data_IF_024392971612
#
_entry.id   IF_024392971612
#
_cell.length_a   1.000
_cell.length_b   1.000
_cell.length_c   1.000
_cell.angle_alpha   90.00
_cell.angle_beta   90.00
_cell.angle_gamma   90.00
#
_symmetry.space_group_name_H-M   'P 1'
#
loop_
_entity.id
_entity.type
_entity.pdbx_description
1 polymer ?
#
# COMPACT_ATOMS: atom_id res chain seq x y z
N UNK A 1 -6.91 -15.10 -31.94
CA UNK A 1 -7.73 -14.22 -32.31
C UNK A 1 -8.25 -14.06 -34.10
N UNK A 2 -9.37 -14.58 -34.43
CA UNK A 2 -10.04 -14.60 -35.53
C UNK A 2 -10.28 -12.75 -36.12
N UNK A 3 -9.95 -12.14 -37.37
CA UNK A 3 -9.79 -10.66 -37.79
C UNK A 3 -11.29 -10.76 -38.15
N UNK A 4 -11.86 -11.81 -38.74
CA UNK A 4 -13.00 -11.75 -39.40
C UNK A 4 -14.51 -11.54 -38.00
N UNK A 5 -13.80 -12.03 -36.58
CA UNK A 5 -15.11 -11.63 -35.53
C UNK A 5 -14.73 -10.38 -34.80
N UNK A 6 -14.38 -9.17 -35.54
CA UNK A 6 -13.83 -8.24 -34.52
C UNK A 6 -14.38 -7.25 -35.91
N UNK A 7 -15.97 -5.95 -35.35
CA UNK A 7 -16.07 -4.66 -36.39
C UNK A 7 -14.73 -4.15 -36.17
N UNK A 8 -14.14 -3.46 -37.09
CA UNK A 8 -12.47 -2.51 -36.63
C UNK A 8 -13.39 -1.25 -37.60
N UNK A 9 -13.48 -0.21 -36.79
CA UNK A 9 -13.57 1.22 -36.82
C UNK A 9 -12.90 1.99 -38.37
N UNK A 10 -13.14 2.30 -39.22
CA UNK A 10 -12.07 3.47 -40.60
C UNK A 10 -11.38 3.89 -39.54
N UNK A 11 -9.96 3.71 -39.29
CA UNK A 11 -8.71 4.82 -38.79
C UNK A 11 -8.95 5.73 -39.98
N UNK A 12 -8.45 7.34 -39.28
CA UNK A 12 -8.48 8.21 -39.91
C UNK A 12 -6.69 8.22 -40.67
N UNK A 13 -6.33 9.03 -41.41
CA UNK A 13 -4.84 9.45 -41.48
C UNK A 13 -4.12 9.80 -40.60
N UNK A 14 -3.03 9.14 -40.36
CA UNK A 14 -2.18 9.50 -39.32
C UNK A 14 -1.42 10.61 -39.08
N UNK A 15 -1.94 11.11 -38.03
CA UNK A 15 -0.64 12.73 -37.72
C UNK A 15 -0.33 12.46 -36.08
N UNK A 16 0.73 13.75 -36.25
CA UNK A 16 1.27 13.87 -35.08
C UNK A 16 -0.43 13.82 -34.08
N UNK A 17 -1.06 14.84 -34.68
CA UNK A 17 -2.32 15.57 -33.65
C UNK A 17 -3.27 14.67 -33.54
N UNK A 18 -3.76 13.57 -34.48
CA UNK A 18 -4.83 12.62 -34.43
C UNK A 18 -4.54 11.57 -34.59
N UNK A 19 -3.41 10.83 -33.82
CA UNK A 19 -2.98 9.44 -33.14
C UNK A 19 -3.71 9.19 -31.86
N UNK A 20 -3.95 10.44 -31.38
CA UNK A 20 -4.27 9.60 -29.98
C UNK A 20 -6.03 9.41 -29.89
N UNK A 21 -6.86 10.23 -30.62
CA UNK A 21 -8.03 9.78 -31.18
C UNK A 21 -8.46 8.52 -31.86
N UNK A 22 -7.30 8.14 -33.24
CA UNK A 22 -7.56 6.85 -33.53
C UNK A 22 -6.82 5.91 -32.47
N UNK A 23 -6.00 5.84 -31.82
CA UNK A 23 -6.01 5.07 -30.90
C UNK A 23 -7.37 4.88 -29.67
N UNK A 24 -7.55 5.61 -29.49
CA UNK A 24 -9.13 5.64 -28.65
C UNK A 24 -10.14 4.95 -29.25
N UNK A 25 -10.41 5.11 -30.82
CA UNK A 25 -11.60 4.93 -31.36
C UNK A 25 -11.53 3.45 -31.23
N UNK A 26 -9.76 2.86 -32.16
CA UNK A 26 -9.68 1.47 -32.18
C UNK A 26 -9.86 0.45 -30.82
N UNK A 27 -9.75 1.10 -29.61
CA UNK A 27 -9.83 0.57 -28.57
C UNK A 27 -11.06 0.42 -27.35
N UNK A 28 -11.77 1.14 -28.17
CA UNK A 28 -13.15 1.23 -27.86
C UNK A 28 -14.10 0.58 -27.95
N UNK A 29 -13.92 -0.32 -28.94
CA UNK A 29 -14.70 -1.46 -29.26
C UNK A 29 -14.94 -3.04 -28.16
N UNK A 30 -14.43 -2.44 -26.60
CA UNK A 30 -14.97 -3.46 -25.81
C UNK A 30 -15.70 -3.23 -24.48
N UNK A 31 -17.29 -3.96 -25.13
CA UNK A 31 -18.29 -4.05 -24.08
C UNK A 31 -18.51 -3.39 -22.78
N UNK A 32 -16.63 -3.60 -22.07
CA UNK A 32 -17.00 -3.09 -20.39
C UNK A 32 -16.34 -1.73 -20.82
N UNK A 33 -17.53 -0.81 -20.21
CA UNK A 33 -17.48 0.66 -19.90
C UNK A 33 -16.67 0.96 -19.11
N UNK A 34 -16.30 0.35 -18.16
CA UNK A 34 -14.87 0.94 -17.32
C UNK A 34 -13.83 0.71 -17.97
N UNK A 35 -13.31 -0.37 -18.31
CA UNK A 35 -12.55 -0.72 -19.04
C UNK A 35 -11.95 0.23 -20.17
N UNK A 36 -13.06 0.59 -21.32
CA UNK A 36 -13.15 1.21 -21.97
C UNK A 36 -12.55 2.71 -21.67
N UNK A 37 -13.15 3.41 -20.56
CA UNK A 37 -12.90 4.17 -19.82
C UNK A 37 -11.42 4.64 -19.47
N UNK A 38 -10.93 3.89 -19.39
CA UNK A 38 -9.73 3.30 -18.43
C UNK A 38 -8.43 3.69 -19.29
N UNK A 39 -8.87 2.67 -20.46
CA UNK A 39 -7.92 2.47 -21.52
C UNK A 39 -8.08 4.07 -22.42
N UNK A 40 -9.02 4.30 -22.53
CA UNK A 40 -8.98 6.11 -22.94
C UNK A 40 -8.23 7.11 -22.39
N UNK A 41 -8.41 7.27 -21.42
CA UNK A 41 -7.29 8.14 -20.05
C UNK A 41 -6.24 7.77 -20.23
N UNK A 42 -5.96 6.53 -20.28
CA UNK A 42 -4.36 5.75 -20.10
C UNK A 42 -3.68 6.43 -21.66
N UNK A 43 -4.57 6.06 -22.37
CA UNK A 43 -3.90 6.76 -23.88
C UNK A 43 -3.77 8.05 -24.18
N UNK A 44 -4.70 8.92 -23.42
CA UNK A 44 -4.36 10.34 -23.58
C UNK A 44 -3.32 11.06 -22.86
N UNK A 45 -3.38 9.94 -21.35
CA UNK A 45 -2.65 10.35 -20.64
C UNK A 45 -0.87 10.48 -20.90
N UNK A 46 -0.84 9.29 -21.60
CA UNK A 46 0.39 9.14 -21.96
C UNK A 46 0.93 9.90 -23.61
N UNK A 47 -0.40 9.96 -24.43
CA UNK A 47 0.16 10.65 -25.52
C UNK A 47 0.40 11.81 -25.48
N UNK A 48 -0.42 13.02 -24.10
CA UNK A 48 -0.01 13.93 -23.69
C UNK A 48 1.06 14.51 -23.18
N UNK A 49 1.67 13.33 -22.17
CA UNK A 49 2.87 13.18 -21.36
C UNK A 49 4.06 13.39 -22.65
N UNK A 50 4.15 12.25 -23.90
CA UNK A 50 4.71 12.42 -25.16
C UNK A 50 5.30 13.85 -25.78
N UNK A 51 4.02 14.01 -25.83
CA UNK A 51 3.90 15.50 -26.97
C UNK A 51 4.11 16.96 -25.55
N UNK A 52 4.34 16.91 -24.60
CA UNK A 52 4.35 17.63 -23.71
C UNK A 52 5.85 18.05 -23.49
N UNK A 53 6.71 16.67 -23.30
CA UNK A 53 8.09 16.23 -23.15
C UNK A 53 8.76 16.27 -24.37
N UNK A 54 8.09 16.40 -25.31
CA UNK A 54 9.00 16.28 -26.70
C UNK A 54 9.70 14.82 -26.62
N UNK A 55 8.82 13.65 -26.12
CA UNK A 55 9.84 13.08 -25.83
C UNK A 55 10.68 12.26 -27.03
N UNK A 56 12.07 11.87 -27.28
CA UNK A 56 12.61 11.74 -28.25
C UNK A 56 12.97 10.29 -28.60
N UNK A 57 13.07 9.93 -29.46
CA UNK A 57 12.92 7.91 -29.63
C UNK A 57 14.11 7.45 -28.70
N UNK A 58 15.20 8.25 -28.53
CA UNK A 58 16.34 7.23 -27.38
C UNK A 58 15.68 7.73 -26.06
N UNK A 59 14.67 8.46 -25.39
CA UNK A 59 14.12 8.82 -24.06
C UNK A 59 13.29 7.73 -23.81
N UNK A 60 12.36 7.25 -25.47
CA UNK A 60 11.68 6.56 -25.25
C UNK A 60 12.14 5.13 -25.49
N UNK A 61 13.35 4.64 -26.26
CA UNK A 61 13.84 3.01 -25.86
C UNK A 61 14.42 3.06 -24.66
N UNK A 62 14.98 3.92 -24.25
CA UNK A 62 15.66 3.75 -22.83
C UNK A 62 14.54 3.58 -21.58
N UNK A 63 13.01 4.55 -21.74
CA UNK A 63 12.09 4.07 -20.29
C UNK A 63 11.93 2.20 -21.33
N UNK A 64 11.70 1.90 -22.48
CA UNK A 64 10.89 0.47 -22.99
C UNK A 64 12.22 -0.53 -22.52
N UNK A 65 13.26 -0.13 -22.16
CA UNK A 65 14.52 -1.05 -22.00
C UNK A 65 14.36 -0.87 -20.43
N UNK A 66 14.33 0.13 -19.19
CA UNK A 66 13.81 0.27 -18.08
C UNK A 66 12.98 -0.53 -17.57
N UNK A 67 11.73 -0.56 -17.73
CA UNK A 67 10.22 -1.59 -17.62
C UNK A 67 10.60 -2.86 -18.09
N UNK A 68 11.30 -3.36 -18.99
CA UNK A 68 12.01 -4.53 -19.61
C UNK A 68 12.68 -5.16 -18.47
N UNK A 69 13.42 -4.11 -18.42
CA UNK A 69 14.45 -4.72 -16.59
C UNK A 69 13.39 -5.05 -15.73
N UNK A 70 12.72 -3.90 -15.15
CA UNK A 70 11.48 -3.93 -14.37
C UNK A 70 11.02 -5.18 -14.00
N UNK A 71 10.64 -5.93 -15.63
CA UNK A 71 9.45 -7.22 -15.54
C UNK A 71 10.62 -8.29 -15.41
N UNK A 72 12.03 -8.28 -15.80
CA UNK A 72 12.75 -9.56 -16.07
C UNK A 72 13.01 -9.92 -14.54
N UNK A 73 13.61 -8.58 -13.47
CA UNK A 73 13.51 -8.57 -12.21
C UNK A 73 12.35 -9.68 -11.21
N UNK A 74 11.48 -9.53 -11.84
CA UNK A 74 10.28 -9.72 -10.67
C UNK A 74 10.10 -11.51 -10.97
N UNK A 75 9.70 -11.92 -9.23
CA UNK A 75 9.61 -13.72 -9.00
C UNK A 75 8.63 -13.53 -8.31
N UNK A 76 8.09 -14.83 -7.75
CA UNK A 76 6.94 -14.89 -6.86
C UNK A 76 7.47 -14.60 -5.41
N UNK A 77 8.38 -13.56 -5.25
CA UNK A 77 8.60 -12.85 -3.80
C UNK A 77 9.30 -11.91 -4.20
N UNK A 78 9.60 -10.91 -5.36
CA UNK A 78 10.05 -10.12 -6.12
C UNK A 78 9.12 -9.11 -6.59
N UNK A 79 8.32 -8.31 -6.55
CA UNK A 79 8.03 -7.35 -7.17
C UNK A 79 8.26 -5.85 -7.57
N UNK A 80 9.35 -5.97 -8.27
CA UNK A 80 9.90 -4.47 -8.83
C UNK A 80 8.69 -4.16 -9.68
N UNK A 81 7.81 -4.27 -10.56
CA UNK A 81 6.48 -3.18 -10.64
C UNK A 81 6.01 -2.84 -9.39
N UNK A 82 5.50 -3.50 -8.65
CA UNK A 82 4.77 -2.59 -7.15
C UNK A 82 5.76 -1.86 -6.63
N UNK A 83 7.36 -1.87 -6.52
CA UNK A 83 8.19 -1.47 -6.02
C UNK A 83 8.28 0.06 -7.11
N UNK A 84 8.26 0.13 -8.44
CA UNK A 84 8.26 1.08 -8.77
C UNK A 84 7.21 1.49 -9.08
N UNK A 85 5.72 1.59 -8.87
CA UNK A 85 4.48 2.29 -8.21
C UNK A 85 4.86 2.91 -7.28
N UNK A 86 5.47 2.30 -5.84
CA UNK A 86 5.81 2.32 -4.81
C UNK A 86 6.64 3.87 -4.61
N UNK A 87 7.52 3.70 -5.59
CA UNK A 87 8.53 5.12 -5.22
C UNK A 87 8.10 6.29 -6.50
N UNK A 88 7.03 5.67 -7.51
CA UNK A 88 6.74 6.77 -7.96
C UNK A 88 4.92 7.22 -7.16
N UNK A 89 4.78 6.95 -5.97
CA UNK A 89 3.72 7.16 -4.89
C UNK A 89 2.46 6.54 -5.67
N UNK A 90 2.14 5.94 -6.54
CA UNK A 90 1.22 5.40 -7.17
C UNK A 90 0.36 4.11 -6.41
N UNK A 91 0.95 3.54 -5.53
CA UNK A 91 0.53 2.67 -4.72
C UNK A 91 -0.79 3.29 -3.76
N UNK A 92 0.05 3.78 -2.72
CA UNK A 92 0.00 4.87 -2.03
C UNK A 92 -1.18 5.78 -2.76
N UNK A 93 -1.52 6.43 -3.37
CA UNK A 93 -2.50 7.34 -4.27
C UNK A 93 -3.85 6.24 -4.42
N UNK A 94 -3.61 5.41 -4.84
CA UNK A 94 -4.36 4.16 -5.24
C UNK A 94 -5.43 3.67 -4.29
N UNK A 95 -4.49 3.30 -2.90
CA UNK A 95 -4.81 3.07 -1.93
C UNK A 95 -5.87 4.10 -0.94
N UNK A 96 -5.46 5.30 -0.86
CA UNK A 96 -6.18 6.51 -0.73
C UNK A 96 -7.30 6.72 -1.42
N UNK A 97 -7.34 6.39 -2.27
CA UNK A 97 -8.81 6.21 -3.76
C UNK A 97 -9.98 5.33 -3.43
N UNK A 98 -9.25 3.96 -3.31
CA UNK A 98 -10.15 3.38 -2.81
C UNK A 98 -10.46 2.80 -1.49
N UNK A 99 -9.55 3.09 -0.41
CA UNK A 99 -10.07 3.01 0.75
C UNK A 99 -9.95 4.23 1.32
N UNK A 100 -10.79 5.34 1.44
CA UNK A 100 -10.72 6.63 1.67
C UNK A 100 -11.33 6.62 3.59
N UNK A 101 -10.70 6.79 4.33
CA UNK A 101 -10.60 7.18 5.36
C UNK A 101 -10.82 8.52 6.03
N UNK A 102 -12.28 8.50 6.84
CA UNK A 102 -12.62 9.66 7.61
C UNK A 102 -11.57 10.45 8.35
N UNK A 103 -11.82 11.25 8.42
CA UNK A 103 -10.48 12.16 9.65
C UNK A 103 -10.59 11.53 11.29
N UNK A 104 -12.05 10.65 11.84
CA UNK A 104 -11.53 9.90 12.99
C UNK A 104 -11.29 8.82 12.70
N UNK A 105 -10.85 8.23 11.91
CA UNK A 105 -10.29 7.00 11.67
C UNK A 105 -8.93 6.38 11.61
N UNK A 106 -8.55 5.16 11.89
CA UNK A 106 -7.11 5.02 11.47
C UNK A 106 -7.08 5.09 10.20
N UNK A 107 -5.86 5.87 9.42
CA UNK A 107 -5.49 6.08 8.05
C UNK A 107 -4.56 5.01 7.26
N UNK A 108 -4.91 4.34 6.19
CA UNK A 108 -4.71 3.55 5.29
C UNK A 108 -2.79 4.15 5.09
N UNK A 109 -2.31 3.06 4.67
CA UNK A 109 -0.94 3.06 3.83
C UNK A 109 -0.33 1.77 3.20
N UNK A 110 0.62 1.92 2.63
CA UNK A 110 1.14 0.68 1.29
C UNK A 110 1.57 -0.77 2.24
N UNK A 111 0.85 -1.09 1.72
CA UNK A 111 0.72 -2.96 2.22
C UNK A 111 2.41 -3.28 1.95
N UNK A 112 3.86 -2.73 0.75
CA UNK A 112 4.79 -3.02 0.84
C UNK A 112 4.68 -4.28 0.55
N UNK A 113 6.02 -4.99 -0.45
CA UNK A 113 6.01 -6.73 -1.04
C UNK A 113 5.77 -7.45 0.19
N UNK A 114 6.09 -7.36 1.46
CA UNK A 114 6.98 -8.60 2.45
C UNK A 114 5.94 -8.90 3.16
N UNK A 115 4.39 -9.09 2.89
CA UNK A 115 3.58 -9.49 3.42
C UNK A 115 3.24 -10.96 2.85
N UNK A 116 3.11 -12.18 4.19
CA UNK A 116 2.47 -13.29 3.38
C UNK A 116 1.69 -13.99 4.32
N UNK A 117 1.10 -15.44 3.71
CA UNK A 117 -0.07 -15.96 4.20
C UNK A 117 0.26 -17.27 4.42
N UNK A 118 1.69 -17.14 5.13
CA UNK A 118 2.09 -18.44 6.18
C UNK A 118 1.87 -17.84 7.35
N UNK A 119 1.76 -16.79 7.77
CA UNK A 119 2.37 -16.41 9.28
C UNK A 119 0.93 -17.14 10.29
N UNK A 120 2.23 -17.80 11.23
CA UNK A 120 0.96 -18.66 12.33
C UNK A 120 -0.40 -17.97 12.87
N UNK A 121 -1.05 -18.25 13.04
CA UNK A 121 -2.35 -17.68 14.03
C UNK A 121 -2.00 -17.90 15.60
N UNK A 122 -1.56 -16.80 16.06
CA UNK A 122 -1.02 -16.73 17.29
C UNK A 122 -1.73 -16.21 18.44
N UNK A 123 -2.10 -16.65 19.71
CA UNK A 123 -2.96 -16.52 20.83
C UNK A 123 -2.15 -14.99 21.60
N UNK A 124 -3.13 -13.83 22.16
CA UNK A 124 -2.36 -12.92 22.81
C UNK A 124 -1.18 -13.05 23.35
N UNK A 125 -0.41 -12.19 23.77
CA UNK A 125 1.05 -12.25 24.40
C UNK A 125 1.68 -13.21 23.54
N UNK A 126 1.88 -13.91 22.69
CA UNK A 126 2.88 -14.78 21.90
C UNK A 126 3.80 -13.46 21.59
N UNK A 127 5.08 -14.30 21.56
CA UNK A 127 6.37 -13.48 21.12
C UNK A 127 6.67 -14.20 19.71
N UNK A 128 6.64 -12.86 18.83
CA UNK A 128 6.53 -13.16 17.28
C UNK A 128 7.73 -13.17 16.83
N UNK A 129 8.70 -11.92 17.57
CA UNK A 129 10.16 -11.63 17.02
C UNK A 129 11.19 -12.88 18.23
N UNK A 130 11.99 -13.39 17.02
CA UNK A 130 13.06 -14.49 17.76
C UNK A 130 14.24 -13.74 17.81
N UNK A 131 14.72 -12.65 17.05
CA UNK A 131 15.75 -11.96 16.74
C UNK A 131 16.74 -11.44 18.03
N UNK A 132 17.75 -12.48 18.42
CA UNK A 132 18.71 -12.00 19.70
C UNK A 132 19.26 -10.80 19.55
N UNK A 133 19.47 -9.82 18.59
CA UNK A 133 20.21 -8.47 18.29
C UNK A 133 19.01 -7.88 18.82
N UNK A 134 17.61 -7.76 18.46
CA UNK A 134 16.46 -6.75 18.50
C UNK A 134 16.32 -6.24 20.32
N UNK A 135 15.92 -5.23 20.24
CA UNK A 135 15.54 -4.46 20.93
C UNK A 135 14.44 -5.23 21.55
N UNK A 136 14.15 -5.43 22.92
CA UNK A 136 12.79 -5.64 23.01
C UNK A 136 11.99 -4.76 23.48
N UNK A 137 10.16 -5.18 22.20
CA UNK A 137 9.31 -4.17 22.54
C UNK A 137 8.22 -5.11 23.11
N UNK A 138 6.76 -4.71 23.45
CA UNK A 138 5.82 -4.63 24.04
C UNK A 138 5.03 -4.06 22.99
N UNK A 139 4.02 -4.51 22.36
CA UNK A 139 2.70 -4.00 21.81
C UNK A 139 1.56 -4.16 22.18
N UNK A 140 1.16 -2.64 22.36
CA UNK A 140 -0.43 -3.15 23.05
C UNK A 140 -1.30 -2.29 22.30
N UNK A 141 -2.38 -2.85 21.92
CA UNK A 141 -3.20 -1.94 20.90
C UNK A 141 -4.56 -2.31 21.16
N UNK A 142 -5.41 -1.37 20.73
CA UNK A 142 -7.06 -1.62 21.10
C UNK A 142 -7.53 -1.44 19.16
N UNK A 143 -8.66 -1.96 19.39
CA UNK A 143 -9.51 -1.77 18.03
C UNK A 143 -10.77 -1.25 18.34
N UNK A 144 -11.36 -0.44 18.15
CA UNK A 144 -12.94 0.53 18.03
C UNK A 144 -13.16 0.74 16.58
N UNK A 145 -14.55 0.79 16.65
CA UNK A 145 -15.15 1.35 15.56
C UNK A 145 -15.28 2.91 15.83
N UNK A 146 -15.76 3.63 14.48
CA UNK A 146 -16.21 5.46 15.27
C UNK A 146 -16.78 5.80 15.78
N UNK A 147 -17.45 4.86 16.40
CA UNK A 147 -18.49 5.47 17.89
C UNK A 147 -17.72 4.85 19.21
N UNK A 148 -16.52 5.09 19.08
CA UNK A 148 -15.34 4.23 20.08
C UNK A 148 -15.76 2.89 20.99
N UNK A 149 -16.67 1.92 20.33
CA UNK A 149 -17.05 0.69 20.62
C UNK A 149 -16.17 -0.40 20.54
N UNK A 150 -15.73 -1.11 21.22
CA UNK A 150 -14.95 -2.18 20.76
C UNK A 150 -15.16 -2.86 19.45
N UNK A 151 -14.25 -3.46 18.82
CA UNK A 151 -14.80 -4.65 17.74
C UNK A 151 -13.61 -5.49 18.14
N UNK A 152 -14.65 -6.87 18.75
CA UNK A 152 -13.81 -8.08 18.91
C UNK A 152 -13.85 -8.99 17.46
N UNK A 153 -13.04 -10.45 17.90
CA UNK A 153 -13.01 -11.17 16.68
C UNK A 153 -12.54 -10.43 15.33
N UNK A 154 -11.55 -9.23 15.35
CA UNK A 154 -10.94 -9.10 14.49
C UNK A 154 -9.78 -8.85 13.77
N UNK A 155 -9.10 -10.10 12.61
CA UNK A 155 -8.08 -10.56 12.16
C UNK A 155 -7.22 -9.50 12.07
N UNK A 156 -6.29 -9.59 12.46
CA UNK A 156 -5.03 -8.98 12.76
C UNK A 156 -3.53 -9.57 11.84
N UNK A 157 -3.40 -9.37 10.63
CA UNK A 157 -2.19 -9.48 10.41
C UNK A 157 -0.75 -8.72 10.74
N UNK A 158 0.39 -8.96 11.18
CA UNK A 158 1.54 -7.99 11.80
C UNK A 158 2.73 -8.68 11.05
N UNK A 159 3.55 -7.79 10.69
CA UNK A 159 4.59 -8.24 10.17
C UNK A 159 5.83 -7.16 10.40
N UNK A 160 6.98 -7.30 10.28
CA UNK A 160 8.06 -6.35 10.67
C UNK A 160 9.69 -6.75 10.24
N UNK A 161 10.36 -6.11 10.01
CA UNK A 161 11.80 -6.82 9.73
C UNK A 161 12.56 -6.92 11.38
N UNK A 162 13.78 -8.05 11.06
CA UNK A 162 14.39 -7.98 11.87
C UNK A 162 15.24 -6.62 12.35
N UNK A 163 16.48 -6.87 13.56
CA UNK A 163 16.95 -5.59 13.96
C UNK A 163 18.26 -5.12 12.67
N UNK A 164 18.38 -5.93 11.47
CA UNK A 164 19.13 -5.95 10.60
C UNK A 164 18.59 -5.00 9.37
N UNK A 165 17.16 -4.98 9.30
CA UNK A 165 16.31 -4.41 8.81
C UNK A 165 15.76 -5.07 7.83
N UNK A 166 15.86 -6.45 7.75
CA UNK A 166 15.00 -7.71 6.73
C UNK A 166 14.30 -8.35 7.28
N UNK A 167 12.79 -8.56 6.48
CA UNK A 167 12.19 -9.58 6.52
C UNK A 167 12.31 -11.28 6.26
N UNK A 168 11.88 -11.55 7.32
CA UNK A 168 12.03 -13.23 7.15
C UNK A 168 12.33 -13.49 5.72
N UNK A 169 11.13 -13.66 5.02
CA UNK A 169 11.29 -14.38 3.41
C UNK A 169 12.51 -13.34 2.89
N UNK A 170 13.42 -13.09 3.05
CA UNK A 170 14.38 -12.04 2.22
C UNK A 170 15.60 -12.93 2.25
N UNK A 171 15.56 -13.96 3.53
CA UNK A 171 16.38 -14.65 4.13
C UNK A 171 16.45 -15.95 2.87
N UNK A 172 17.66 -16.53 2.50
CA UNK A 172 17.83 -17.85 1.39
C UNK A 172 17.74 -18.79 2.56
N UNK A 173 16.87 -19.72 2.28
CA UNK A 173 16.73 -21.22 3.31
C UNK A 173 15.55 -20.58 4.66
N UNK A 174 15.26 -19.89 4.21
CA UNK A 174 13.50 -19.26 5.26
C UNK A 174 13.00 -20.76 5.52
N UNK A 175 12.80 -21.41 6.69
CA UNK A 175 12.13 -23.04 7.12
C UNK A 175 11.03 -22.34 7.91
N UNK A 176 10.86 -21.69 8.42
CA UNK A 176 9.08 -21.19 8.91
C UNK A 176 9.55 -19.47 9.49
N UNK A 177 7.57 -18.99 9.38
CA UNK A 177 7.63 -17.56 9.76
C UNK A 177 8.46 -17.10 10.79
N UNK A 178 8.44 -16.06 10.44
CA UNK A 178 9.51 -15.12 11.89
C UNK A 178 9.23 -13.42 11.54
N UNK A 179 8.79 -13.04 13.03
CA UNK A 179 8.66 -11.41 13.25
C UNK A 179 7.44 -11.31 12.73
N UNK A 180 6.52 -12.28 12.20
CA UNK A 180 5.02 -11.89 11.51
C UNK A 180 4.43 -13.06 12.64
N UNK A 181 2.69 -12.64 12.83
CA UNK A 181 1.79 -13.37 13.30
C UNK A 181 0.34 -12.97 12.99
N UNK A 182 -0.94 -13.80 12.92
CA UNK A 182 -1.95 -13.49 12.73
C UNK A 182 -3.01 -13.79 14.27
N UNK A 183 -3.39 -11.98 14.66
CA UNK A 183 -3.81 -12.42 15.90
C UNK A 183 -5.18 -11.82 15.82
N UNK A 184 -6.30 -12.20 16.63
CA UNK A 184 -7.93 -11.71 17.28
C UNK A 184 -7.84 -11.15 18.39
N UNK A 185 -8.45 -9.70 18.19
CA UNK A 185 -9.20 -8.91 18.68
C UNK A 185 -9.59 -9.61 19.78
N UNK A 186 -10.04 -8.92 21.18
CA UNK A 186 -10.62 -9.69 22.12
C UNK A 186 -12.12 -8.81 22.58
N UNK A 187 -12.54 -9.60 23.35
CA UNK A 187 -14.19 -9.10 23.28
C UNK A 187 -14.14 -7.39 23.75
N UNK A 188 -13.06 -6.84 24.63
CA UNK A 188 -12.85 -5.45 24.90
C UNK A 188 -12.10 -5.00 23.11
N UNK A 189 -11.61 -5.32 22.30
CA UNK A 189 -10.80 -5.38 21.44
C UNK A 189 -9.65 -4.94 21.12
N UNK A 190 -8.78 -6.04 22.36
CA UNK A 190 -7.31 -5.91 22.31
C UNK A 190 -7.10 -6.76 21.71
N UNK A 191 -5.83 -6.20 21.59
CA UNK A 191 -4.63 -7.44 20.84
C UNK A 191 -3.20 -6.83 21.32
N UNK A 192 -2.08 -7.71 22.06
CA UNK A 192 -1.18 -7.58 21.97
C UNK A 192 -0.03 -8.89 22.27
N UNK A 193 1.32 -8.52 21.87
CA UNK A 193 2.19 -9.48 21.58
C UNK A 193 3.83 -8.74 21.90
N UNK A 194 4.76 -9.47 22.21
CA UNK A 194 6.04 -9.23 22.00
C UNK A 194 7.29 -9.29 20.74
N UNK A 195 7.39 -7.78 20.50
CA UNK A 195 8.11 -7.85 19.28
C UNK A 195 9.74 -7.32 19.21
N UNK A 196 10.56 -6.89 18.01
CA UNK A 196 11.48 -5.49 18.79
C UNK A 196 11.26 -4.63 18.01
N UNK A 197 11.59 -3.63 18.55
CA UNK A 197 11.91 -2.41 18.35
C UNK A 197 12.00 -2.15 16.82
N UNK A 198 11.13 -1.80 15.69
CA UNK A 198 11.54 -1.44 14.80
C UNK A 198 12.80 -0.64 14.05
N UNK A 199 13.55 -0.87 12.97
CA UNK A 199 14.64 -0.37 12.59
C UNK A 199 14.25 0.08 11.14
N UNK A 200 14.81 1.24 10.85
CA UNK A 200 14.94 1.91 9.37
C UNK A 200 15.51 1.31 8.35
N UNK A 201 15.16 0.76 7.26
CA UNK A 201 15.85 -0.45 6.21
C UNK A 201 15.66 0.17 4.89
N UNK A 202 16.54 -0.38 3.88
CA UNK A 202 16.66 0.30 2.86
C UNK A 202 15.28 -1.11 1.76
N UNK A 203 14.75 -0.41 0.96
CA UNK A 203 14.14 -1.36 -0.18
C UNK A 203 14.85 -1.77 -0.62
N UNK A 204 14.63 -2.88 -1.69
CA UNK A 204 15.39 -3.51 -2.81
C UNK A 204 15.60 -2.47 -3.28
N UNK A 205 17.27 -2.46 -3.54
CA UNK A 205 17.97 -1.29 -4.29
C UNK A 205 19.10 -2.03 -5.97
N UNK A 206 19.20 -3.15 -5.66
CA UNK A 206 19.96 -4.21 -6.47
C UNK A 206 19.39 -4.20 -7.82
N UNK A 207 17.76 -3.78 -8.09
CA UNK A 207 17.21 -3.76 -9.60
C UNK A 207 17.51 -2.56 -10.13
N UNK A 208 16.32 -2.36 -11.57
CA UNK A 208 16.37 -1.25 -11.88
C UNK A 208 15.84 -0.01 -10.80
N UNK A 209 14.79 -0.54 -9.80
CA UNK A 209 14.21 0.90 -9.43
C UNK A 209 15.17 1.14 -8.33
N UNK A 210 16.17 0.51 -8.03
CA UNK A 210 17.29 1.19 -7.29
C UNK A 210 18.48 1.86 -8.05
N UNK A 211 18.40 1.36 -9.50
CA UNK A 211 19.42 2.33 -10.32
C UNK A 211 18.63 3.83 -10.61
N UNK A 212 17.42 3.69 -10.68
CA UNK A 212 16.82 4.93 -10.91
C UNK A 212 16.93 6.25 -9.65
N UNK A 213 16.38 5.40 -8.35
CA UNK A 213 16.59 6.05 -7.16
C UNK A 213 18.16 6.99 -7.40
N UNK A 214 18.97 6.12 -7.36
CA UNK A 214 20.36 6.62 -7.31
C UNK A 214 20.64 7.93 -8.72
N UNK A 215 20.31 7.55 -9.70
CA UNK A 215 20.07 8.68 -10.99
C UNK A 215 18.86 10.08 -10.42
N UNK A 216 18.02 9.91 -9.97
CA UNK A 216 17.27 10.40 -9.26
C UNK A 216 17.63 10.96 -7.62
N UNK A 217 19.16 11.27 -7.51
CA UNK A 217 19.65 11.34 -5.69
C UNK A 217 18.85 11.44 -4.81
N UNK A 218 18.15 9.85 -4.77
CA UNK A 218 17.17 9.49 -3.75
C UNK A 218 17.81 8.63 -3.05
N UNK A 219 17.48 8.41 -1.33
CA UNK A 219 18.08 7.19 -0.72
C UNK A 219 16.79 6.36 -0.50
N UNK A 220 16.89 4.95 -0.70
CA UNK A 220 15.86 3.78 -0.35
C UNK A 220 15.58 3.63 0.36
N UNK A 221 16.14 4.56 1.68
CA UNK A 221 15.76 3.87 3.17
C UNK A 221 13.83 4.47 3.40
N UNK A 222 13.35 3.39 4.16
CA UNK A 222 12.00 3.37 4.85
C UNK A 222 12.37 4.05 6.14
N UNK A 223 11.58 4.28 6.60
CA UNK A 223 11.87 4.51 8.41
C UNK A 223 11.49 3.40 9.38
N UNK A 224 11.87 3.35 10.26
CA UNK A 224 11.39 2.35 11.52
C UNK A 224 9.62 2.38 11.36
N UNK A 225 9.21 0.92 11.34
CA UNK A 225 7.81 0.67 11.67
C UNK A 225 7.49 -0.90 11.34
N UNK A 226 6.08 -0.66 11.84
CA UNK A 226 5.36 -2.29 11.91
C UNK A 226 4.24 -2.25 11.10
N UNK A 227 4.12 -3.06 10.45
CA UNK A 227 2.87 -2.94 9.78
C UNK A 227 1.49 -3.84 10.19
N UNK A 228 0.59 -3.52 9.90
CA UNK A 228 -0.59 -4.37 10.70
C UNK A 228 -1.88 -4.32 9.11
N UNK A 229 -2.49 -5.81 9.06
CA UNK A 229 -3.50 -5.36 8.09
C UNK A 229 -4.54 -6.57 8.66
N UNK A 230 -6.00 -5.27 8.62
CA UNK A 230 -7.09 -5.76 9.58
C UNK A 230 -8.19 -6.50 8.61
N UNK A 231 -9.06 -6.98 9.19
CA UNK A 231 -10.24 -8.19 8.07
C UNK A 231 -11.21 -8.33 9.16
N UNK A 232 -12.26 -7.63 8.64
CA UNK A 232 -13.73 -8.29 9.45
C UNK A 232 -14.90 -8.20 8.48
N UNK A 233 -15.88 -8.91 8.66
CA UNK A 233 -17.01 -8.63 7.43
C UNK A 233 -17.70 -7.29 8.13
N UNK A 234 -17.78 -6.80 7.64
CA UNK A 234 -18.72 -5.59 7.75
C UNK A 234 -17.98 -4.54 8.27
N UNK A 235 -16.78 -4.64 7.79
CA UNK A 235 -15.38 -3.70 8.32
C UNK A 235 -14.59 -3.59 6.88
N UNK A 236 -14.49 -1.95 6.25
CA UNK A 236 -13.72 -1.81 5.06
C UNK A 236 -12.56 -2.28 5.15
N UNK A 237 -11.49 -2.85 4.84
CA UNK A 237 -10.27 -3.35 5.03
C UNK A 237 -9.68 -2.24 4.97
N UNK A 238 -8.09 -2.63 6.38
CA UNK A 238 -7.16 -1.58 6.40
C UNK A 238 -5.74 -1.86 6.83
N UNK A 239 -5.27 -1.72 5.73
CA UNK A 239 -4.12 -1.96 5.60
C UNK A 239 -2.85 -0.70 6.34
N UNK A 240 -2.42 -0.70 7.04
CA UNK A 240 -1.84 0.28 7.93
C UNK A 240 0.02 -0.02 8.06
N UNK A 241 0.63 1.03 8.64
CA UNK A 241 1.76 0.74 9.48
C UNK A 241 2.07 1.84 10.31
N UNK A 242 2.91 1.39 11.75
CA UNK A 242 3.33 2.64 12.94
C UNK A 242 4.17 3.10 12.67
N UNK A 243 4.53 4.27 12.61
CA UNK A 243 6.03 4.52 11.58
C UNK A 243 6.38 5.02 13.65
N UNK A 244 7.99 4.87 13.90
CA UNK A 244 8.63 5.54 14.70
C UNK A 244 8.84 7.31 15.01
N UNK A 245 8.47 8.11 15.80
CA UNK A 245 8.49 9.36 15.40
C UNK A 245 10.14 9.91 15.97
N UNK A 246 10.98 10.75 15.17
CA UNK A 246 12.12 10.92 15.32
C UNK A 246 13.05 9.98 14.67
N UNK A 247 12.59 9.19 13.67
CA UNK A 247 13.32 8.57 12.86
C UNK A 247 13.89 8.89 11.80
N UNK A 248 15.47 9.18 11.11
CA UNK A 248 16.26 9.78 10.39
C UNK A 248 15.37 9.84 8.92
N UNK A 249 15.00 8.94 8.86
CA UNK A 249 13.78 9.06 7.22
C UNK A 249 12.53 9.14 7.74
N UNK A 250 11.75 9.86 8.38
CA UNK A 250 10.65 10.09 8.45
C UNK A 250 10.03 11.01 7.92
N UNK A 251 10.61 12.09 7.21
CA UNK A 251 10.10 12.93 6.84
C UNK A 251 10.79 12.70 5.06
N UNK A 252 11.40 11.43 4.77
CA UNK A 252 11.51 10.98 3.39
C UNK A 252 11.66 9.56 2.66
N UNK A 253 10.64 9.10 3.64
CA UNK A 253 10.09 7.85 3.05
C UNK A 253 10.49 7.27 1.50
N UNK A 254 11.14 6.73 1.36
CA UNK A 254 11.33 6.13 -0.30
C UNK A 254 9.91 5.96 -1.46
N UNK A 255 8.84 5.60 -0.31
CA UNK A 255 7.62 4.48 -0.83
C UNK A 255 6.60 5.64 -0.32
N UNK A 256 6.74 6.90 0.23
CA UNK A 256 6.20 8.06 0.73
C UNK A 256 4.73 7.53 1.87
N UNK A 257 5.23 6.15 2.60
CA UNK A 257 3.87 5.70 3.67
C UNK A 257 3.66 6.71 4.85
N UNK A 258 4.50 7.36 5.39
CA UNK A 258 4.36 8.17 6.64
C UNK A 258 3.19 8.70 6.16
N UNK A 259 2.54 9.01 7.28
CA UNK A 259 1.37 10.03 7.62
C UNK A 259 1.45 10.52 8.99
N UNK A 260 0.97 11.62 9.44
CA UNK A 260 1.14 12.31 10.68
C UNK A 260 0.31 11.58 11.98
N UNK A 261 -0.32 10.80 11.53
CA UNK A 261 -1.53 10.21 12.55
C UNK A 261 -0.74 9.08 12.60
N UNK A 262 -0.33 8.57 11.73
CA UNK A 262 0.78 7.09 11.95
C UNK A 262 2.21 7.18 12.93
N UNK A 263 2.28 8.22 13.17
CA UNK A 263 3.84 8.71 14.19
C UNK A 263 3.45 8.30 15.56
N UNK A 264 4.23 7.66 15.76
CA UNK A 264 4.16 6.89 17.64
C UNK A 264 5.46 7.40 17.84
N UNK A 265 5.43 7.81 19.11
CA UNK A 265 6.59 7.38 20.03
C UNK A 265 6.35 6.52 20.91
N UNK A 266 7.74 5.90 21.53
CA UNK A 266 8.01 5.07 22.08
C UNK A 266 7.69 4.95 23.36
N UNK A 267 6.76 4.24 24.15
CA UNK A 267 7.05 3.83 25.52
C UNK A 267 8.09 3.53 26.44
N UNK A 268 7.90 3.11 27.87
CA UNK A 268 8.57 2.39 28.41
C UNK A 268 7.75 2.00 29.49
N UNK A 269 7.64 0.30 29.29
CA UNK A 269 6.82 -0.52 30.32
C UNK A 269 7.44 0.00 31.75
N UNK A 270 5.71 -0.27 32.76
CA UNK A 270 6.24 0.22 33.71
C UNK A 270 6.11 -1.35 35.10
N UNK A 271 6.33 -0.60 36.37
CA UNK A 271 6.37 -2.20 37.06
C UNK A 271 4.78 -2.85 37.05
N UNK A 272 3.95 -2.17 37.01
CA UNK A 272 2.31 -2.76 36.70
C UNK A 272 2.47 -3.73 35.42
N UNK A 273 2.72 -3.32 34.39
CA UNK A 273 2.70 -3.62 32.86
C UNK A 273 3.38 -4.84 32.59
N UNK A 274 4.84 -4.39 33.55
CA UNK A 274 6.06 -5.49 33.31
C UNK A 274 5.31 -7.20 34.28
N UNK A 275 4.82 -6.96 35.27
CA UNK A 275 3.68 -8.02 36.00
C UNK A 275 2.99 -8.73 34.90
N UNK A 276 1.98 -7.81 34.47
CA UNK A 276 0.70 -8.17 33.83
C UNK A 276 0.75 -8.62 32.33
N UNK A 277 2.11 -8.14 31.63
CA UNK A 277 2.13 -8.65 30.32
C UNK A 277 3.38 -9.85 30.32
N UNK A 278 4.11 -10.28 31.95
CA UNK A 278 5.28 -10.84 31.51
C UNK A 278 6.77 -10.89 30.87
N UNK A 279 6.91 -9.29 31.02
CA UNK A 279 7.68 -8.56 30.50
C UNK A 279 8.75 -7.94 31.34
N UNK A 280 10.14 -7.32 31.32
CA UNK A 280 11.02 -6.77 31.81
C UNK A 280 10.38 -5.13 32.49
N UNK A 281 10.32 -4.44 33.54
CA UNK A 281 10.40 -3.13 33.53
C UNK A 281 11.53 -2.54 32.55
N UNK A 282 10.96 -1.70 31.83
CA UNK A 282 11.92 -0.64 31.36
C UNK A 282 11.80 -1.35 29.51
N UNK A 283 11.46 -2.50 29.35
CA UNK A 283 11.11 -2.66 27.71
C UNK A 283 10.31 -1.46 26.95
N UNK A 284 11.18 -1.19 25.97
CA UNK A 284 10.41 -0.10 25.14
C UNK A 284 8.46 -0.74 24.73
N UNK A 285 8.13 0.06 24.75
CA UNK A 285 6.57 -0.31 24.08
C UNK A 285 5.59 0.54 23.43
N UNK A 286 5.22 0.21 22.38
CA UNK A 286 4.63 0.31 21.57
C UNK A 286 2.68 0.50 22.19
N UNK A 287 2.25 1.83 22.04
CA UNK A 287 0.60 1.82 21.99
C UNK A 287 -0.27 2.38 21.02
N UNK A 288 -1.48 1.83 20.87
CA UNK A 288 -1.39 2.59 19.75
C UNK A 288 -3.51 2.01 19.90
N UNK A 289 -4.25 3.10 19.30
CA UNK A 289 -5.92 2.77 18.92
C UNK A 289 -5.76 2.90 17.99
N UNK A 290 -6.26 1.49 16.93
CA UNK A 290 -6.91 1.27 15.83
C UNK A 290 -8.39 2.00 15.84
N UNK A 291 -9.02 2.30 14.96
CA UNK A 291 -10.53 3.10 14.46
C UNK A 291 -10.78 2.32 13.35
N UNK A 292 -12.13 1.48 13.25
CA UNK A 292 -11.73 0.57 11.98
C UNK A 292 -13.15 1.79 11.59
N UNK A 293 -13.43 1.42 10.05
CA UNK A 293 -14.37 2.08 9.29
C UNK A 293 -15.28 1.16 9.03
N UNK A 294 -17.08 0.90 8.79
CA UNK A 294 -17.47 0.12 8.21
C UNK A 294 -17.44 0.32 6.52
N UNK A 295 -17.91 -0.64 6.26
CA UNK A 295 -17.43 -1.27 4.67
C UNK A 295 -18.46 -0.03 4.26
N UNK A 296 -19.73 -0.08 4.84
CA UNK A 296 -21.08 0.94 4.40
C UNK A 296 -20.05 2.52 4.44
N UNK A 297 -19.97 3.01 5.21
CA UNK A 297 -19.17 4.45 5.27
C UNK A 297 -17.77 4.34 4.64
N UNK A 298 -16.85 3.78 4.51
CA UNK A 298 -16.21 4.08 3.45
C UNK A 298 -16.58 3.87 2.01
N UNK A 299 -17.41 3.08 1.46
CA UNK A 299 -18.07 3.12 0.20
C UNK A 299 -18.71 4.72 -0.24
N UNK A 300 -19.24 5.04 0.56
CA UNK A 300 -20.21 6.23 0.61
C UNK A 300 -19.47 7.28 0.63
N UNK A 301 -17.90 7.27 1.55
CA UNK A 301 -17.22 8.62 0.79
C UNK A 301 -16.39 8.09 -0.51
N UNK A 302 -16.00 6.98 -1.02
CA UNK A 302 -15.33 6.66 -1.97
C UNK A 302 -16.63 6.94 -3.16
N UNK A 303 -17.64 7.03 -3.09
CA UNK A 303 -18.78 7.27 -4.30
C UNK A 303 -18.88 8.96 -4.10
N UNK A 304 -18.85 9.73 -2.99
CA UNK A 304 -18.48 11.12 -2.81
C UNK A 304 -17.57 11.72 -3.12
N UNK A 305 -16.37 11.14 -2.87
CA UNK A 305 -14.88 11.95 -3.46
C UNK A 305 -14.61 11.60 -4.94
N UNK A 306 -15.18 10.61 -5.36
CA UNK A 306 -15.41 10.45 -6.81
C UNK A 306 -15.91 11.14 -7.93
N UNK A 307 -17.64 11.16 -7.35
CA UNK A 307 -18.30 11.79 -8.12
C UNK A 307 -17.95 13.33 -7.70
N UNK A 308 -17.44 13.94 -6.35
CA UNK A 308 -16.39 15.47 -6.54
C UNK A 308 -15.42 15.69 -7.17
N UNK A 309 -14.33 14.86 -7.29
CA UNK A 309 -13.25 14.39 -8.45
C UNK A 309 -13.95 14.96 -9.55
N UNK A 310 -15.14 14.15 -10.16
CA UNK A 310 -15.32 14.31 -11.51
C UNK A 310 -15.60 15.40 -11.33
N UNK A 311 -16.67 15.99 -10.72
CA UNK A 311 -17.61 17.07 -11.03
C UNK A 311 -15.77 18.44 -11.18
N UNK A 312 -15.49 18.58 -10.71
CA UNK A 312 -13.73 19.36 -10.57
C UNK A 312 -13.61 19.23 -12.08
N UNK A 313 -13.40 18.04 -12.61
CA UNK A 313 -13.11 18.02 -14.24
C UNK A 313 -14.21 18.32 -15.21
N UNK A 314 -15.13 18.67 -14.73
CA UNK A 314 -16.06 18.97 -16.21
C UNK A 314 -16.78 17.63 -16.42
N UNK A 315 -16.76 16.62 -16.14
CA UNK A 315 -16.94 15.29 -16.36
C UNK A 315 -18.52 14.66 -16.38
N UNK A 316 -19.26 14.46 -17.43
CA UNK A 316 -20.25 14.08 -17.03
C UNK A 316 -20.36 12.37 -16.63
N UNK A 317 -20.54 11.81 -15.32
CA UNK A 317 -20.11 10.65 -14.84
C UNK A 317 -21.42 10.06 -14.45
N UNK A 318 -21.26 8.66 -14.93
CA UNK A 318 -22.15 7.46 -13.84
C UNK A 318 -21.23 6.59 -12.86
N UNK A 319 -21.58 5.98 -12.17
CA UNK A 319 -21.31 5.09 -11.29
C UNK A 319 -21.59 3.83 -11.77
N UNK A 320 -20.89 2.78 -12.28
CA UNK A 320 -20.38 1.51 -12.75
C UNK A 320 -20.25 0.74 -11.36
N UNK A 321 -20.39 -0.04 -11.21
CA UNK A 321 -20.17 -1.25 -9.98
C UNK A 321 -19.00 -0.31 -8.73
N UNK A 322 -19.63 0.84 -8.34
CA UNK A 322 -19.11 2.05 -7.29
C UNK A 322 -18.13 2.72 -8.11
N UNK A 323 -17.69 2.32 -9.55
CA UNK A 323 -16.64 3.40 -9.81
C UNK A 323 -17.40 3.90 -11.04
N UNK A 324 -16.48 5.32 -11.26
CA UNK A 324 -17.17 6.39 -12.22
C UNK A 324 -16.82 5.86 -13.85
N UNK A 325 -17.39 5.74 -14.72
CA UNK A 325 -17.70 5.73 -16.06
C UNK A 325 -18.41 7.20 -16.98
N UNK A 326 -17.77 7.55 -18.10
CA UNK A 326 -18.78 8.45 -18.57
C UNK A 326 -20.03 8.33 -18.75
N UNK A 327 -20.89 9.43 -18.40
CA UNK A 327 -22.08 9.31 -19.23
C UNK A 327 -22.40 9.46 -20.44
N UNK A 328 -22.52 8.16 -21.20
CA UNK A 328 -22.64 8.43 -22.74
C UNK A 328 -24.08 9.05 -22.82
N UNK A 329 -24.41 10.03 -23.66
CA UNK A 329 -26.02 10.63 -24.14
C UNK A 329 -26.18 9.44 -24.97
#
# INVERSE_FOLDING_TARGET
MDPSEVDVPPLKDLTIDNITDNVKLINSQCPDPRLKYLLERLVQHVHDFARETRLSHNEWLAAIQFLTAVGQICTDVRQEFILLSDILGLSLLVDSIDHPKPADSTEGTVLGPFHTHDAHSEPNGTQIAHDPDGEPCLVLCTIKDRSGKPVSDVKIDIWETDSKGKYDVQYEGREQPDQRAVMHSDEEGKFWFKAIVPVPYPIPHDGPVGKLLKLLKRHCYRPSHMHFMFEKEGFDHLITALYLRGDPYETSDAVFGVKESLLIDLGTVNAEQAKTYGVKEGTKTIVYDFVLVSEEDSRKLREAKAMAAMKHLGLRMKLYNGLPVPEID
#
